data_IF_164840173079
#
_entry.id   IF_164840173079
#
_cell.length_a   1.000
_cell.length_b   1.000
_cell.length_c   1.000
_cell.angle_alpha   90.00
_cell.angle_beta   90.00
_cell.angle_gamma   90.00
#
_symmetry.space_group_name_H-M   'P 1'
#
loop_
_entity.id
_entity.type
_entity.pdbx_description
1 polymer ?
#
# COMPACT_ATOMS: atom_id res chain seq x y z
N UNK A 1 -13.36 -0.57 11.62
CA UNK A 1 -13.96 -0.08 10.59
C UNK A 1 -12.82 0.61 10.15
N UNK A 2 -12.06 -0.14 8.78
CA UNK A 2 -10.53 -0.10 8.35
C UNK A 2 -10.80 0.22 6.77
N UNK A 3 -11.89 0.53 6.30
CA UNK A 3 -11.97 0.75 4.85
C UNK A 3 -11.29 2.03 4.47
N UNK A 4 -11.43 3.08 5.33
CA UNK A 4 -11.15 4.30 4.93
C UNK A 4 -9.51 4.28 4.34
N UNK A 5 -8.53 4.18 5.92
CA UNK A 5 -7.04 4.06 5.31
C UNK A 5 -6.33 3.17 4.38
N UNK A 6 -7.12 1.79 3.83
CA UNK A 6 -7.09 0.94 3.07
C UNK A 6 -6.86 1.59 1.46
N UNK A 7 -8.39 2.37 1.09
CA UNK A 7 -8.60 3.22 0.24
C UNK A 7 -8.19 4.70 0.05
N UNK A 8 -7.57 5.14 1.49
CA UNK A 8 -6.66 6.29 1.12
C UNK A 8 -5.92 6.04 0.58
N UNK A 9 -4.45 4.60 0.63
CA UNK A 9 -3.12 4.08 0.27
C UNK A 9 -3.68 4.21 -1.29
N UNK A 10 -4.76 3.51 -1.94
CA UNK A 10 -5.03 3.07 -3.46
C UNK A 10 -4.56 4.53 -3.89
N UNK A 11 -5.57 5.52 -3.46
CA UNK A 11 -6.00 7.00 -4.37
C UNK A 11 -4.48 8.17 -3.92
N UNK A 12 -4.00 7.50 -3.14
CA UNK A 12 -2.24 8.60 -2.72
C UNK A 12 -1.35 7.76 -3.69
N UNK A 13 -1.43 6.90 -3.78
CA UNK A 13 -0.13 5.70 -4.81
C UNK A 13 -0.59 6.17 -6.74
N UNK A 14 0.34 5.96 -6.77
CA UNK A 14 0.28 5.66 -8.31
C UNK A 14 -0.32 4.54 -9.06
N UNK A 15 -1.18 4.30 -7.91
CA UNK A 15 -2.58 3.21 -8.58
C UNK A 15 -3.62 4.17 -9.43
N UNK A 16 -3.57 5.34 -8.84
CA UNK A 16 -4.20 6.33 -9.34
C UNK A 16 -3.77 7.52 -9.53
N UNK A 17 -3.61 7.90 -11.19
CA UNK A 17 -3.36 9.19 -11.85
C UNK A 17 -4.55 10.16 -12.37
N UNK A 18 -4.02 11.46 -11.79
CA UNK A 18 -4.96 12.59 -11.68
C UNK A 18 -4.49 12.72 -13.71
N UNK A 19 -5.72 12.93 -14.60
CA UNK A 19 -6.09 13.26 -15.74
C UNK A 19 -6.09 14.21 -15.90
N UNK A 20 -5.61 14.75 -17.56
CA UNK A 20 -6.00 16.63 -17.91
C UNK A 20 -7.74 16.94 -17.59
N UNK A 21 -8.45 15.76 -17.26
CA UNK A 21 -9.93 16.71 -16.91
C UNK A 21 -9.86 16.48 -15.68
N UNK A 22 -8.79 16.39 -14.95
CA UNK A 22 -8.80 16.48 -13.21
C UNK A 22 -9.34 15.07 -12.45
N UNK A 23 -9.93 14.31 -13.31
CA UNK A 23 -10.48 13.33 -12.49
C UNK A 23 -8.90 12.51 -12.54
N UNK A 24 -9.33 11.72 -10.90
CA UNK A 24 -8.49 10.63 -10.77
C UNK A 24 -8.85 9.22 -11.19
N UNK A 25 -7.71 8.46 -12.23
CA UNK A 25 -8.25 7.37 -13.23
C UNK A 25 -7.52 6.07 -12.66
N UNK A 26 -7.86 4.92 -12.48
CA UNK A 26 -7.20 4.11 -12.24
C UNK A 26 -6.20 4.00 -13.46
N UNK A 27 -4.62 3.65 -12.58
CA UNK A 27 -3.77 3.02 -14.03
C UNK A 27 -4.12 2.05 -14.90
N UNK A 28 -3.60 2.95 -16.17
CA UNK A 28 -4.04 1.38 -17.46
C UNK A 28 -3.35 0.03 -17.23
N UNK A 29 -2.13 -0.02 -15.97
CA UNK A 29 -1.41 -1.58 -15.49
C UNK A 29 -2.39 -2.26 -14.87
N UNK A 30 -3.76 -1.76 -14.02
CA UNK A 30 -4.38 -2.41 -13.20
C UNK A 30 -6.14 -2.37 -14.39
N UNK A 31 -6.27 -4.09 -14.02
CA UNK A 31 -7.91 -4.23 -14.74
C UNK A 31 -8.95 -3.78 -13.66
N UNK A 32 -8.48 -3.59 -12.26
CA UNK A 32 -9.32 -3.25 -11.07
C UNK A 32 -8.72 -2.65 -9.81
N UNK A 33 -9.59 -1.63 -9.00
CA UNK A 33 -8.84 -1.06 -7.75
C UNK A 33 -7.95 -2.51 -7.38
N UNK A 34 -6.81 -2.36 -6.72
CA UNK A 34 -5.83 -2.68 -5.74
C UNK A 34 -6.63 -3.31 -4.49
N UNK A 35 -6.73 -4.59 -4.02
CA UNK A 35 -7.27 -4.89 -2.93
C UNK A 35 -6.36 -4.44 -1.90
N UNK A 36 -6.36 -3.65 -1.31
CA UNK A 36 -5.63 -3.18 0.40
C UNK A 36 -6.19 -3.87 1.56
N UNK A 37 -5.81 -4.64 2.21
CA UNK A 37 -5.93 -4.75 3.28
C UNK A 37 -5.22 -4.40 4.39
N UNK A 38 -5.13 -3.32 5.48
CA UNK A 38 -3.70 -3.59 6.57
C UNK A 38 -4.57 -3.39 8.12
N UNK A 39 -3.73 -4.06 8.51
CA UNK A 39 -4.13 -4.42 10.09
C UNK A 39 -4.35 -3.61 10.74
N UNK A 40 -6.12 -3.70 11.62
CA UNK A 40 -6.37 -3.05 12.05
C UNK A 40 -5.80 -2.85 13.24
N UNK A 41 -5.00 -3.10 14.09
CA UNK A 41 -4.16 -2.82 15.05
C UNK A 41 -3.92 -1.65 15.21
N UNK A 42 -3.06 -1.75 13.84
CA UNK A 42 -1.54 -0.50 13.32
C UNK A 42 -2.11 0.56 12.29
N UNK A 43 -3.17 0.06 11.75
CA UNK A 43 -3.68 1.23 10.56
C UNK A 43 -5.09 1.64 10.58
N UNK A 44 -5.56 1.12 11.67
CA UNK A 44 -7.09 2.21 12.02
C UNK A 44 -7.30 3.82 11.78
N UNK A 45 -6.28 4.88 12.20
CA UNK A 45 -6.58 5.99 12.46
C UNK A 45 -5.48 6.25 11.15
N UNK A 46 -5.95 8.11 10.97
CA UNK A 46 -5.08 8.40 9.91
C UNK A 46 -3.92 9.25 10.63
N UNK A 47 -3.73 9.06 12.02
CA UNK A 47 -2.40 9.65 12.46
C UNK A 47 -1.52 8.41 12.66
N UNK A 48 -1.75 7.28 12.38
CA UNK A 48 -1.36 5.76 12.62
C UNK A 48 -0.76 5.46 11.11
N UNK A 49 -1.76 6.36 10.54
CA UNK A 49 -1.56 5.88 9.08
C UNK A 49 -0.60 6.40 8.28
N UNK A 50 -0.40 7.91 8.73
CA UNK A 50 0.89 9.10 8.63
C UNK A 50 2.39 8.30 9.78
N UNK A 51 2.22 8.01 10.43
CA UNK A 51 3.57 7.49 10.86
C UNK A 51 3.99 6.52 10.66
N UNK A 52 3.04 5.63 9.93
CA UNK A 52 3.39 4.20 9.25
C UNK A 52 3.82 4.27 7.67
N UNK A 53 2.90 5.35 6.82
CA UNK A 53 3.53 5.50 5.41
C UNK A 53 4.10 6.64 5.40
N UNK A 54 5.58 6.82 5.80
CA UNK A 54 6.36 7.84 5.32
C UNK A 54 6.47 8.46 4.16
N UNK A 55 6.95 6.88 3.11
CA UNK A 55 6.33 7.25 1.78
C UNK A 55 5.15 6.12 1.38
N UNK A 56 4.30 6.88 0.24
CA UNK A 56 3.61 6.11 -0.25
C UNK A 56 4.29 4.82 -1.34
N UNK A 57 4.10 3.71 -1.23
CA UNK A 57 4.83 2.49 -2.32
C UNK A 57 4.15 2.81 -3.36
N UNK A 58 4.81 2.63 -4.50
CA UNK A 58 4.25 2.26 -5.91
C UNK A 58 3.40 1.11 -5.67
N UNK A 59 1.71 1.37 -6.10
CA UNK A 59 0.80 0.13 -6.07
C UNK A 59 0.35 0.63 -7.98
N UNK A 60 0.92 0.99 -8.76
CA UNK A 60 0.61 0.82 -10.36
C UNK A 60 0.44 -0.61 -10.61
N UNK A 61 0.94 -1.81 -10.14
CA UNK A 61 1.00 -3.12 -10.90
C UNK A 61 0.16 -3.87 -9.14
N UNK A 62 0.19 -3.43 -8.38
CA UNK A 62 -0.94 -4.11 -7.19
C UNK A 62 -1.86 -4.56 -7.51
N UNK A 63 -2.33 -6.01 -7.55
CA UNK A 63 -3.76 -6.35 -7.30
C UNK A 63 -4.10 -6.67 -5.96
N UNK A 64 -3.39 -7.32 -5.13
CA UNK A 64 -3.23 -7.05 -3.90
C UNK A 64 -2.32 -6.92 -2.74
N UNK A 65 -2.78 -5.91 -1.59
CA UNK A 65 -1.49 -6.12 -0.78
C UNK A 65 -2.54 -6.31 0.61
N UNK A 66 -1.80 -7.05 1.53
CA UNK A 66 -1.97 -7.30 2.88
C UNK A 66 -0.91 -7.50 3.62
N UNK A 67 -1.14 -6.46 4.32
CA UNK A 67 -0.15 -6.05 5.96
C UNK A 67 -0.54 -6.24 7.57
N UNK A 68 0.14 -7.12 7.55
CA UNK A 68 0.34 -7.95 8.82
C UNK A 68 1.41 -7.59 10.16
N UNK A 69 0.64 -6.73 10.84
CA UNK A 69 2.02 -6.38 11.83
C UNK A 69 2.15 -5.08 11.76
N UNK A 70 3.52 -4.48 12.54
CA UNK A 70 3.65 -2.67 12.77
C UNK A 70 4.76 -3.19 11.59
N UNK A 71 4.20 -2.29 10.16
CA UNK A 71 5.32 -2.04 9.25
C UNK A 71 5.36 -0.26 8.94
N UNK A 72 6.68 -0.19 8.59
CA UNK A 72 6.98 1.47 8.35
C UNK A 72 7.25 1.55 7.11
N UNK A 73 6.76 2.08 5.73
CA UNK A 73 6.87 2.04 4.50
C UNK A 73 7.63 3.22 4.67
N UNK A 74 9.33 3.28 4.13
CA UNK A 74 9.90 4.37 3.64
C UNK A 74 10.13 4.37 2.11
N UNK A 75 11.43 4.73 1.78
CA UNK A 75 11.89 5.37 0.41
C UNK A 75 11.73 3.80 -0.57
N UNK A 76 11.52 4.12 -1.71
CA UNK A 76 11.62 3.45 -2.86
C UNK A 76 11.19 1.79 -2.89
N UNK A 77 9.39 2.01 -2.38
CA UNK A 77 8.86 0.33 -1.79
C UNK A 77 8.06 0.31 -3.32
N UNK A 78 8.31 -0.72 -4.01
CA UNK A 78 7.36 -1.12 -5.25
C UNK A 78 6.67 -2.40 -4.92
N UNK A 79 5.48 -2.80 -5.04
CA UNK A 79 4.42 -3.34 -4.65
C UNK A 79 4.10 -3.99 -6.21
N UNK A 80 4.12 -5.31 -6.92
CA UNK A 80 3.64 -5.47 -7.83
C UNK A 80 2.82 -7.11 -7.86
N UNK A 81 1.71 -7.43 -8.95
CA UNK A 81 0.63 -8.85 -8.66
C UNK A 81 0.23 -9.00 -6.96
N UNK A 82 -0.05 -9.53 -6.31
CA UNK A 82 -0.21 -10.05 -5.05
C UNK A 82 0.68 -10.21 -4.36
N UNK A 83 0.69 -9.64 -2.90
CA UNK A 83 1.97 -8.68 -2.12
C UNK A 83 1.39 -9.41 -0.87
N UNK A 84 1.95 -10.40 0.31
CA UNK A 84 1.85 -10.64 1.73
C UNK A 84 2.66 -10.00 2.51
N UNK A 85 2.83 -9.09 3.46
CA UNK A 85 3.39 -8.66 4.24
C UNK A 85 3.20 -8.94 6.03
N UNK A 86 3.69 -9.87 6.75
CA UNK A 86 3.85 -10.40 7.75
C UNK A 86 5.33 -10.13 8.63
N UNK A 87 4.91 -9.05 9.84
CA UNK A 87 6.09 -8.24 10.56
C UNK A 87 5.91 -8.91 11.70
N UNK A 88 6.57 -9.92 12.28
CA UNK A 88 6.43 -10.32 13.85
C UNK A 88 6.58 -9.30 15.08
N UNK A 89 7.07 -8.20 14.75
CA UNK A 89 7.73 -7.26 15.84
C UNK A 89 8.04 -5.89 14.45
N UNK A 90 7.87 -4.40 15.30
CA UNK A 90 8.16 -3.57 14.76
C UNK A 90 8.91 -3.53 13.38
N UNK A 91 8.97 -3.25 12.00
CA UNK A 91 9.92 -3.54 10.65
C UNK A 91 9.79 -2.35 9.88
N UNK A 92 10.81 -1.99 9.10
CA UNK A 92 10.72 -1.07 8.22
C UNK A 92 11.22 -1.74 6.64
N UNK A 93 10.24 -1.00 5.97
CA UNK A 93 10.51 -1.12 4.62
C UNK A 93 11.38 -0.35 3.72
N UNK A 94 12.64 -0.25 3.28
CA UNK A 94 13.06 0.55 2.16
C UNK A 94 13.74 -0.20 1.07
N UNK A 95 13.80 0.42 -0.18
CA UNK A 95 14.23 0.31 -0.97
C UNK A 95 14.29 -1.39 -1.34
N UNK A 96 12.92 -1.83 -1.31
CA UNK A 96 12.43 -2.76 -2.05
C UNK A 96 11.13 -3.10 -2.78
N UNK A 97 11.76 -4.23 -3.98
CA UNK A 97 10.60 -5.12 -5.13
C UNK A 97 9.71 -5.77 -4.64
N UNK A 98 8.83 -5.79 -3.95
CA UNK A 98 8.23 -7.54 -4.16
C UNK A 98 7.31 -7.67 -4.79
N UNK A 99 7.20 -8.43 -5.53
CA UNK A 99 6.02 -9.10 -6.55
C UNK A 99 5.94 -10.44 -6.57
N UNK A 100 4.36 -10.57 -6.44
CA UNK A 100 3.89 -11.99 -5.98
C UNK A 100 4.39 -12.74 -5.41
N UNK A 101 4.35 -12.19 -3.95
CA UNK A 101 5.32 -12.85 -2.97
C UNK A 101 4.71 -12.66 -1.34
N UNK A 102 5.17 -13.40 -0.33
CA UNK A 102 5.02 -12.96 1.35
C UNK A 102 6.31 -12.60 1.83
N UNK A 103 6.96 -11.70 2.16
CA UNK A 103 7.60 -10.66 2.73
C UNK A 103 7.04 -11.41 4.52
N UNK A 104 8.38 -11.83 5.11
CA UNK A 104 8.04 -12.13 6.65
C UNK A 104 9.25 -11.52 7.00
N UNK A 105 8.73 -10.53 8.23
CA UNK A 105 9.76 -9.88 8.90
C UNK A 105 9.43 -9.69 10.50
#
# INVERSE_FOLDING_TARGET
>A
PVKKTNELLALLSDAYQLQEDFKLKLSSALQTSPNIALDADYYTTLDQFYQHFIQIPSLKKCEELNVLGEVFFKENVNIGGRVKIEASQPAEIINKNLENTTLKL
#
